data_IF_179754470580
#
_entry.id   IF_179754470580
#
_cell.length_a   1.000
_cell.length_b   1.000
_cell.length_c   1.000
_cell.angle_alpha   90.00
_cell.angle_beta   90.00
_cell.angle_gamma   90.00
#
_symmetry.space_group_name_H-M   'P 1'
#
loop_
_entity.id
_entity.type
_entity.pdbx_description
1 polymer ?
#
# COMPACT_ATOMS: atom_id res chain seq x y z
N UNK A 1 6.70 8.91 3.13
CA UNK A 1 5.99 7.65 3.37
C UNK A 1 5.27 7.32 1.80
N UNK A 2 5.23 6.06 1.41
CA UNK A 2 4.57 6.06 0.82
C UNK A 2 2.73 5.37 1.01
N UNK A 3 2.00 5.86 0.48
CA UNK A 3 0.55 5.99 -0.05
C UNK A 3 0.38 4.14 0.11
N UNK A 4 1.11 2.83 -0.33
CA UNK A 4 1.50 1.40 0.03
C UNK A 4 1.68 1.49 1.44
N UNK A 5 2.80 2.09 1.42
CA UNK A 5 3.32 1.97 2.92
C UNK A 5 2.24 1.95 4.28
N UNK A 6 1.62 3.07 4.06
CA UNK A 6 0.16 3.81 4.43
C UNK A 6 -0.89 2.48 4.51
N UNK A 7 -0.96 2.11 3.63
CA UNK A 7 -1.80 0.81 3.34
C UNK A 7 -1.69 -0.51 4.52
N UNK A 8 -0.25 -0.84 4.44
CA UNK A 8 0.36 -1.74 4.96
C UNK A 8 0.61 -1.25 6.59
N UNK A 9 0.70 0.07 7.39
CA UNK A 9 0.34 -0.26 8.35
C UNK A 9 -1.47 -0.44 8.84
N UNK A 10 -1.83 0.11 7.99
CA UNK A 10 -3.00 0.03 8.20
C UNK A 10 -3.80 -1.60 8.67
N UNK A 11 -3.38 -2.37 7.29
CA UNK A 11 -3.32 -3.50 7.40
C UNK A 11 -3.22 -4.57 8.11
N UNK A 12 -1.32 -3.88 8.69
CA UNK A 12 -0.56 -5.12 9.63
C UNK A 12 -1.41 -4.19 11.03
N UNK A 13 -2.05 -3.26 11.32
CA UNK A 13 -2.33 -3.03 12.11
C UNK A 13 -4.07 -3.19 12.98
N UNK A 14 -4.58 -3.69 11.95
CA UNK A 14 -5.85 -4.35 12.19
C UNK A 14 -5.84 -5.13 12.19
N UNK A 15 -4.85 -6.08 11.68
CA UNK A 15 -4.70 -7.28 11.64
C UNK A 15 -3.78 -7.80 12.90
N UNK A 16 -2.99 -6.96 13.68
CA UNK A 16 -2.29 -7.12 14.79
C UNK A 16 -2.84 -7.39 16.03
N UNK A 17 -1.82 -8.16 17.12
CA UNK A 17 -2.47 -9.26 18.43
C UNK A 17 -2.73 -8.22 19.10
N UNK A 18 -2.57 -6.84 19.36
CA UNK A 18 -2.76 -5.74 20.31
C UNK A 18 -3.85 -5.15 19.77
N UNK A 19 -4.50 -5.26 18.87
CA UNK A 19 -5.54 -4.59 17.95
C UNK A 19 -6.77 -4.45 18.87
N UNK A 20 -6.85 -2.88 18.87
CA UNK A 20 -8.31 -2.67 19.73
C UNK A 20 -9.34 -1.80 18.90
N UNK A 21 -10.67 -1.88 19.73
CA UNK A 21 -11.63 -1.42 19.08
C UNK A 21 -11.28 0.17 18.26
N UNK A 22 -10.53 0.87 19.15
CA UNK A 22 -9.64 2.33 18.90
C UNK A 22 -8.72 2.62 17.62
N UNK A 23 -7.94 1.16 17.63
CA UNK A 23 -7.18 1.41 16.74
C UNK A 23 -7.51 0.58 15.59
N UNK A 24 -8.55 -0.08 15.56
CA UNK A 24 -9.27 -0.86 14.37
C UNK A 24 -10.08 0.43 13.84
N UNK A 25 -10.69 0.93 14.16
CA UNK A 25 -11.61 2.13 13.74
C UNK A 25 -10.85 3.08 12.94
N UNK A 26 -9.47 3.30 13.43
CA UNK A 26 -8.35 4.41 12.71
C UNK A 26 -7.80 3.73 11.81
N UNK A 27 -7.56 2.10 11.74
CA UNK A 27 -6.91 1.33 10.64
C UNK A 27 -8.09 1.38 9.72
N UNK A 28 -9.27 0.70 9.97
CA UNK A 28 -10.32 0.54 8.90
C UNK A 28 -10.56 1.91 8.10
N UNK A 29 -10.85 3.17 9.10
CA UNK A 29 -10.95 4.61 7.95
C UNK A 29 -9.82 4.82 7.11
N UNK A 30 -8.72 4.21 7.49
CA UNK A 30 -7.43 5.04 6.74
C UNK A 30 -7.44 3.73 5.54
N UNK A 31 -7.80 2.47 5.60
CA UNK A 31 -8.02 1.66 4.46
C UNK A 31 -9.17 2.29 3.41
N UNK A 32 -10.37 2.86 3.80
CA UNK A 32 -11.07 3.14 3.06
C UNK A 32 -10.74 4.48 1.99
N UNK A 33 -9.84 5.50 3.15
CA UNK A 33 -9.74 5.91 2.31
C UNK A 33 -8.38 6.36 1.48
N UNK A 34 -7.87 5.25 1.17
CA UNK A 34 -6.45 4.84 1.03
C UNK A 34 -6.73 4.88 -0.39
N UNK A 35 -8.41 3.57 -0.46
CA UNK A 35 -8.70 2.78 -1.47
C UNK A 35 -8.97 3.67 -2.55
N UNK A 36 -9.52 4.93 -1.85
CA UNK A 36 -10.30 6.06 -2.80
C UNK A 36 -9.27 7.18 -3.70
N UNK A 37 -8.18 7.15 -2.07
CA UNK A 37 -7.71 8.61 -2.79
C UNK A 37 -6.05 8.41 -3.30
N UNK A 38 -5.60 7.19 -2.97
CA UNK A 38 -4.47 6.94 -3.43
C UNK A 38 -4.34 6.76 -4.93
N UNK A 39 -5.12 5.98 -5.89
CA UNK A 39 -4.87 6.05 -7.18
C UNK A 39 -5.37 7.39 -8.27
N UNK A 40 -6.00 8.22 -7.45
CA UNK A 40 -6.42 9.52 -7.54
C UNK A 40 -4.81 10.85 -7.56
N UNK A 41 -4.10 10.49 -6.43
CA UNK A 41 -3.29 11.19 -6.18
C UNK A 41 -1.97 10.35 -7.16
N UNK A 42 -1.55 9.84 -7.40
CA UNK A 42 -1.08 8.89 -8.53
C UNK A 42 -1.60 9.21 -9.58
N UNK A 43 -2.13 9.42 -9.96
CA UNK A 43 -2.67 9.96 -11.59
C UNK A 43 -2.57 10.97 -12.07
N UNK A 44 -2.66 11.93 -10.77
CA UNK A 44 -3.12 13.22 -11.03
C UNK A 44 -2.58 14.01 -10.13
N UNK A 45 -1.01 14.35 -9.65
CA UNK A 45 -0.46 14.75 -8.24
C UNK A 45 -0.80 16.27 -8.34
N UNK A 46 -1.55 17.07 -8.67
CA UNK A 46 -2.36 18.42 -8.69
C UNK A 46 -3.60 18.01 -7.75
N UNK A 47 -4.20 16.91 -7.59
CA UNK A 47 -5.47 16.54 -6.94
C UNK A 47 -4.97 17.25 -5.41
N UNK A 48 -5.14 18.43 -4.78
CA UNK A 48 -5.46 18.73 -3.48
C UNK A 48 -5.84 17.80 -2.39
N UNK A 49 -7.05 17.78 -3.13
CA UNK A 49 -8.09 16.73 -2.14
C UNK A 49 -7.59 15.28 -1.79
N UNK A 50 -7.06 14.77 -2.90
CA UNK A 50 -6.61 13.13 -2.99
C UNK A 50 -5.31 13.32 -2.13
N UNK A 51 -4.48 14.29 -2.20
CA UNK A 51 -3.45 14.31 -1.12
C UNK A 51 -3.69 14.96 0.45
N UNK A 52 -4.09 15.31 0.63
CA UNK A 52 -5.26 15.88 1.54
C UNK A 52 -5.63 14.33 2.18
N UNK A 53 -6.44 13.78 1.34
CA UNK A 53 -7.02 12.98 1.93
C UNK A 53 -5.83 11.41 2.39
N UNK A 54 -4.99 11.45 1.59
CA UNK A 54 -3.99 10.36 1.51
C UNK A 54 -3.11 10.80 2.81
N UNK A 55 -2.78 12.21 2.79
CA UNK A 55 -2.30 12.50 4.31
C UNK A 55 -2.43 12.45 5.94
N UNK A 56 -4.17 12.81 6.33
CA UNK A 56 -5.22 12.09 6.76
C UNK A 56 -5.15 10.41 6.98
N UNK A 57 -5.09 9.52 6.13
CA UNK A 57 -4.76 8.32 6.03
C UNK A 57 -3.69 7.89 6.31
N UNK A 58 -2.64 8.39 5.95
CA UNK A 58 -1.70 8.07 6.80
C UNK A 58 -1.36 8.42 8.16
N UNK A 59 -1.59 9.52 8.41
CA UNK A 59 -2.04 9.70 10.03
C UNK A 59 -2.85 9.02 10.83
N UNK A 60 -3.90 8.41 10.34
CA UNK A 60 -4.88 7.59 11.16
C UNK A 60 -4.09 6.15 11.17
N UNK A 61 -3.22 5.87 9.81
CA UNK A 61 -2.86 4.39 10.15
C UNK A 61 -1.62 4.53 10.58
N UNK A 62 -0.55 5.52 10.75
CA UNK A 62 -0.14 5.83 12.04
C UNK A 62 -0.03 5.64 13.52
N UNK A 63 -1.38 6.41 13.61
CA UNK A 63 -1.88 5.81 15.03
C UNK A 63 -2.35 4.96 15.17
N UNK A 64 -3.04 4.42 14.44
CA UNK A 64 -3.57 2.66 14.40
C UNK A 64 -1.86 1.65 15.06
N UNK A 65 -0.99 1.64 14.00
CA UNK A 65 0.18 1.29 14.16
C UNK A 65 0.74 1.20 15.66
N UNK A 66 1.07 2.84 15.76
CA UNK A 66 1.74 3.23 16.75
C UNK A 66 1.29 2.25 18.07
N UNK A 67 -0.06 1.95 18.62
CA UNK A 67 -0.82 1.39 19.63
C UNK A 67 -0.78 -0.30 19.36
N UNK A 68 -0.97 -0.64 18.10
CA UNK A 68 -1.29 -2.33 17.75
C UNK A 68 0.06 -2.74 17.38
N UNK A 69 0.82 -2.03 17.24
CA UNK A 69 2.04 -2.52 16.12
C UNK A 69 1.32 -3.11 14.69
N UNK A 70 3.15 -3.62 13.96
CA UNK A 70 3.21 -4.15 12.74
C UNK A 70 3.26 -5.34 12.80
N UNK A 71 3.32 -5.89 11.66
CA UNK A 71 3.37 -7.23 11.14
C UNK A 71 4.87 -7.95 10.33
N UNK A 72 4.19 -8.78 9.42
CA UNK A 72 4.89 -9.76 9.09
C UNK A 72 5.56 -9.08 7.69
N UNK A 73 5.15 -8.26 7.46
CA UNK A 73 5.42 -7.84 5.84
C UNK A 73 6.55 -6.72 6.57
N UNK A 74 6.47 -5.24 7.39
CA UNK A 74 7.19 -4.82 8.18
C UNK A 74 8.38 -5.83 8.01
N UNK A 75 9.03 -6.99 9.26
CA UNK A 75 9.44 -7.36 9.73
C UNK A 75 10.19 -8.12 8.43
N UNK A 76 9.47 -8.08 7.34
CA UNK A 76 10.41 -8.46 5.92
C UNK A 76 10.67 -7.56 5.29
N UNK A 77 10.27 -6.55 4.91
CA UNK A 77 10.26 -5.21 4.09
C UNK A 77 11.84 -4.72 4.31
N UNK A 78 12.38 -4.90 5.62
CA UNK A 78 13.56 -4.17 6.17
C UNK A 78 15.00 -4.84 5.41
N UNK A 79 14.53 -6.33 5.22
CA UNK A 79 15.71 -6.95 4.52
C UNK A 79 16.14 -7.00 2.91
N UNK A 80 15.10 -6.82 2.56
CA UNK A 80 15.55 -6.44 1.31
C UNK A 80 15.93 -4.80 0.95
N UNK A 81 15.47 -4.05 1.12
CA UNK A 81 15.94 -2.48 1.75
C UNK A 81 17.21 -2.24 1.99
N UNK A 82 17.80 -3.45 2.84
CA UNK A 82 18.76 -3.12 3.28
C UNK A 82 20.08 -3.70 2.32
N UNK A 83 19.65 -5.17 1.30
CA UNK A 83 20.13 -5.76 0.71
C UNK A 83 20.40 -5.39 -0.73
N UNK A 84 19.14 -4.89 -1.25
CA UNK A 84 19.07 -4.47 -2.91
C UNK A 84 18.65 -3.08 -2.91
N UNK A 85 18.92 -2.08 -1.90
CA UNK A 85 18.89 -0.90 -1.93
C UNK A 85 17.21 -0.33 -2.73
N UNK A 86 16.18 -1.05 -2.10
CA UNK A 86 14.56 -1.14 -2.58
C UNK A 86 14.01 -0.05 -1.70
N UNK A 87 13.40 0.85 -2.13
CA UNK A 87 12.71 1.42 -1.44
C UNK A 87 11.64 0.76 -0.74
N UNK A 88 11.55 1.23 0.74
CA UNK A 88 11.08 0.48 2.07
C UNK A 88 8.97 0.31 1.24
N UNK A 89 8.36 1.25 0.94
CA UNK A 89 6.89 1.27 0.41
C UNK A 89 6.99 0.29 -1.74
N UNK A 90 7.91 0.13 -1.39
CA UNK A 90 8.06 -0.70 -2.92
C UNK A 90 8.23 -2.32 -2.00
N UNK A 91 9.10 -2.23 -1.31
CA UNK A 91 9.39 -3.58 -0.53
C UNK A 91 8.10 -4.19 0.12
N UNK A 92 7.48 -3.42 0.91
CA UNK A 92 5.71 -3.37 1.33
C UNK A 92 5.34 -3.80 0.24
N UNK A 93 5.19 -3.41 -1.04
CA UNK A 93 3.95 -3.44 -1.92
C UNK A 93 4.24 -4.92 -2.66
N UNK A 94 5.26 -5.40 -2.47
CA UNK A 94 5.92 -6.47 -2.98
C UNK A 94 5.72 -7.39 -2.06
N UNK A 95 5.61 -7.19 -0.55
CA UNK A 95 5.56 -8.35 0.26
C UNK A 95 3.94 -8.86 1.02
N UNK A 96 3.04 -7.79 0.91
CA UNK A 96 2.17 -7.10 1.56
C UNK A 96 0.96 -8.20 1.50
N UNK A 97 0.41 -8.48 -0.26
CA UNK A 97 -0.33 -9.87 -0.82
C UNK A 97 -0.28 -10.96 0.16
N UNK A 98 1.03 -11.99 -0.22
CA UNK A 98 2.11 -12.70 -0.04
C UNK A 98 1.82 -12.89 1.74
N UNK A 99 2.28 -11.79 2.69
CA UNK A 99 1.96 -11.48 3.91
C UNK A 99 0.60 -11.98 4.15
N UNK A 100 -0.41 -11.33 3.59
CA UNK A 100 -1.69 -11.86 4.08
C UNK A 100 -1.93 -13.14 3.48
N UNK A 101 -1.94 -13.40 2.19
CA UNK A 101 -2.26 -15.11 1.81
C UNK A 101 -1.61 -15.74 3.37
N UNK A 102 -0.18 -15.81 3.96
CA UNK A 102 0.17 -16.31 4.89
C UNK A 102 -0.85 -16.21 6.15
N UNK A 103 -1.42 -14.74 6.59
CA UNK A 103 -2.02 -15.01 7.44
C UNK A 103 -3.63 -15.06 7.59
N UNK A 104 -3.99 -15.17 6.28
CA UNK A 104 -5.45 -15.24 5.68
C UNK A 104 -6.20 -16.27 7.04
N UNK A 105 -5.56 -17.29 6.98
CA UNK A 105 -6.25 -18.73 7.61
C UNK A 105 -6.64 -18.60 9.44
N UNK A 106 -5.88 -17.37 9.77
CA UNK A 106 -5.75 -16.94 11.04
C UNK A 106 -6.57 -15.93 11.18
N UNK A 107 -6.63 -15.01 10.23
CA UNK A 107 -7.58 -13.88 10.60
C UNK A 107 -8.65 -13.82 9.40
N UNK A 108 -9.60 -14.70 9.13
CA UNK A 108 -10.28 -14.56 7.78
C UNK A 108 -11.13 -13.02 7.86
N UNK A 109 -11.97 -13.30 8.80
CA UNK A 109 -12.79 -12.37 8.70
C UNK A 109 -12.38 -11.03 9.32
N UNK A 110 -11.34 -10.68 9.68
CA UNK A 110 -10.76 -9.55 9.73
C UNK A 110 -10.37 -8.74 8.06
N UNK A 111 -9.63 -9.55 7.41
CA UNK A 111 -9.23 -10.07 6.05
C UNK A 111 -10.91 -9.36 5.10
N UNK A 112 -11.84 -9.77 5.43
CA UNK A 112 -12.87 -9.83 4.80
C UNK A 112 -13.71 -8.22 4.72
N UNK A 113 -13.06 -8.07 5.87
CA UNK A 113 -13.65 -6.79 6.80
C UNK A 113 -12.63 -5.18 5.57
N UNK A 114 -11.17 -6.13 5.82
CA UNK A 114 -10.30 -5.19 5.13
C UNK A 114 -10.92 -5.10 3.47
N UNK A 115 -11.30 -5.63 2.76
CA UNK A 115 -11.77 -5.68 1.44
C UNK A 115 -12.65 -4.85 1.39
N UNK A 116 -13.29 -4.66 2.23
CA UNK A 116 -15.15 -4.61 2.55
C UNK A 116 -14.85 -2.38 2.25
N UNK A 117 -14.01 -2.30 3.12
CA UNK A 117 -13.15 -0.90 3.23
C UNK A 117 -12.37 -0.47 2.72
N UNK A 118 -11.81 -0.98 1.44
CA UNK A 118 -10.70 -0.71 0.36
C UNK A 118 -12.04 -1.08 -0.85
N UNK A 119 -12.70 -1.37 -0.62
CA UNK A 119 -13.38 -1.43 -2.36
C UNK A 119 -14.90 -0.57 -2.29
N UNK A 120 -15.31 -0.81 -0.73
CA UNK A 120 -16.87 -0.29 -0.83
C UNK A 120 -18.06 -1.46 -0.86
N UNK A 121 -16.93 -2.66 -1.24
CA UNK A 121 -18.17 -3.72 -1.75
C UNK A 121 -17.86 -5.26 -0.26
N UNK A 122 -18.83 -5.81 -0.40
CA UNK A 122 -18.85 -7.11 0.45
C UNK A 122 -18.04 -8.22 -0.01
N UNK A 123 -15.91 -8.16 0.82
CA UNK A 123 -15.81 -9.22 0.28
C UNK A 123 -15.54 -10.77 0.82
N UNK A 124 -14.62 -11.63 0.54
CA UNK A 124 -14.23 -12.55 1.64
C UNK A 124 -12.85 -12.52 1.53
N UNK A 125 -11.49 -13.39 2.30
CA UNK A 125 -10.45 -12.82 2.66
C UNK A 125 -9.57 -12.96 1.02
N UNK A 126 -10.34 -14.05 0.21
CA UNK A 126 -9.43 -14.15 -0.97
C UNK A 126 -9.46 -12.64 -2.12
N UNK A 127 -11.34 -12.26 -2.11
CA UNK A 127 -10.85 -11.38 -2.75
C UNK A 127 -10.85 -9.74 -2.38
N UNK A 128 -10.49 -9.58 -1.12
CA UNK A 128 -9.42 -8.72 -0.16
C UNK A 128 -8.31 -8.70 -0.57
N UNK A 129 -7.41 -9.54 -0.65
CA UNK A 129 -6.07 -10.11 -0.89
C UNK A 129 -5.91 -9.80 -2.73
N UNK A 130 -7.00 -9.93 -3.47
CA UNK A 130 -6.85 -9.30 -4.72
C UNK A 130 -7.06 -8.00 -4.71
N UNK A 131 -7.91 -7.14 -4.10
CA UNK A 131 -8.14 -6.42 -4.26
C UNK A 131 -6.84 -5.30 -3.86
N UNK A 132 -6.24 -5.81 -2.89
CA UNK A 132 -4.75 -5.01 -2.87
C UNK A 132 -3.92 -5.32 -3.35
N UNK A 133 -4.34 -6.24 -4.35
CA UNK A 133 -2.95 -6.63 -5.86
C UNK A 133 -3.31 -5.64 -7.05
N UNK A 134 -4.65 -5.46 -6.78
CA UNK A 134 -5.20 -4.69 -8.07
C UNK A 134 -5.11 -3.51 -7.64
N UNK A 135 -5.16 -3.05 -6.30
CA UNK A 135 -4.70 -1.36 -6.35
C UNK A 135 -3.21 -1.10 -6.10
N UNK A 136 -2.33 -1.74 -5.96
CA UNK A 136 -0.82 -2.32 -5.90
C UNK A 136 -0.26 -2.03 -7.88
N UNK A 137 -1.23 -2.40 -8.72
CA UNK A 137 -1.05 -3.07 -9.83
C UNK A 137 -1.53 -1.49 -10.66
N UNK A 138 -2.69 -0.52 -9.97
CA UNK A 138 -2.98 0.02 -10.72
C UNK A 138 -2.11 1.59 -10.51
N UNK A 139 -1.60 1.55 -9.05
CA UNK A 139 -0.25 2.49 -9.03
C UNK A 139 0.96 2.31 -9.29
N UNK A 140 0.92 1.06 -9.97
CA UNK A 140 2.51 0.87 -11.46
C UNK A 140 3.16 0.26 -10.29
N UNK A 141 2.91 -0.39 -8.92
CA UNK A 141 4.25 -1.06 -8.09
C UNK A 141 3.79 -2.15 -8.60
N UNK A 142 4.59 -2.96 -9.55
CA UNK A 142 3.90 -4.27 -10.09
C UNK A 142 5.64 -5.02 -10.25
N UNK A 143 7.01 -4.21 -9.88
CA UNK A 143 8.15 -5.20 -9.80
C UNK A 143 7.94 -6.35 -8.90
N UNK A 144 8.51 -7.75 -8.96
CA UNK A 144 8.98 -8.71 -8.69
C UNK A 144 10.42 -7.96 -7.68
N UNK A 145 10.66 -9.01 -6.23
CA UNK A 145 11.69 -9.08 -6.51
C UNK A 145 12.75 -9.96 -6.57
N UNK A 146 12.20 -11.11 -7.36
CA UNK A 146 13.37 -11.32 -8.79
C UNK A 146 14.18 -10.26 -9.52
N UNK A 147 12.92 -9.54 -10.05
CA UNK A 147 13.64 -7.85 -11.15
C UNK A 147 14.38 -7.25 -10.26
N UNK A 148 14.25 -6.90 -8.77
CA UNK A 148 15.04 -6.29 -8.22
C UNK A 148 16.22 -7.01 -7.82
N UNK A 149 16.66 -8.34 -8.20
CA UNK A 149 17.95 -8.56 -8.16
C UNK A 149 18.46 -9.60 -6.65
N UNK A 150 16.95 -9.90 -6.50
CA UNK A 150 16.53 -11.43 -5.39
C UNK A 150 16.80 -12.63 -5.97
N UNK A 151 17.91 -13.03 -5.18
CA UNK A 151 18.37 -14.71 -5.28
C UNK A 151 18.71 -15.43 -4.25
N UNK A 152 18.30 -16.33 -4.74
CA UNK A 152 17.76 -18.01 -3.85
C UNK A 152 18.91 -17.52 -2.36
N UNK A 153 20.70 -17.00 -2.28
CA UNK A 153 20.80 -16.47 -0.97
C UNK A 153 20.23 -15.57 -0.50
N UNK A 154 19.80 -14.57 -0.88
CA UNK A 154 19.31 -13.17 -0.31
C UNK A 154 17.60 -13.89 0.85
N UNK A 155 16.95 -15.00 -0.47
CA UNK A 155 16.13 -15.45 0.51
C UNK A 155 16.62 -16.39 2.14
N UNK A 156 17.54 -17.19 1.73
CA UNK A 156 18.09 -18.34 2.70
C UNK A 156 18.95 -17.28 3.71
N UNK A 157 19.25 -15.86 3.56
CA UNK A 157 19.53 -15.07 4.63
C UNK A 157 18.64 -14.06 5.28
N UNK A 158 17.53 -13.81 4.64
CA UNK A 158 16.29 -13.19 5.24
C UNK A 158 15.69 -14.06 6.61
N UNK A 159 15.61 -14.93 6.00
CA UNK A 159 14.90 -16.57 6.51
C UNK A 159 15.64 -16.65 8.26
N UNK A 160 17.40 -16.21 8.17
CA UNK A 160 17.71 -16.26 9.48
C UNK A 160 17.64 -15.12 10.33
N UNK A 161 17.80 -13.91 9.65
CA UNK A 161 17.89 -12.56 10.17
C UNK A 161 16.54 -12.34 10.84
N UNK A 162 15.19 -12.85 10.11
CA UNK A 162 13.81 -12.54 11.16
C UNK A 162 13.65 -12.66 12.60
N UNK A 163 14.41 -13.97 12.71
CA UNK A 163 14.00 -14.67 14.07
C UNK A 163 14.88 -13.31 15.45
N UNK A 164 15.54 -12.42 14.98
CA UNK A 164 16.28 -11.18 15.98
C UNK A 164 15.42 -10.39 15.73
N UNK A 165 14.40 -9.65 15.05
CA UNK A 165 13.48 -8.45 14.98
C UNK A 165 12.31 -8.35 15.51
N UNK A 166 12.46 -7.18 16.86
CA UNK A 166 11.31 -6.67 17.72
C UNK A 166 10.07 -6.91 16.78
N UNK A 167 10.05 -6.19 15.18
CA UNK A 167 8.82 -5.74 14.52
C UNK A 167 7.72 -7.85 14.63
N UNK A 168 8.44 -8.41 14.78
CA UNK A 168 7.87 -10.07 15.13
C UNK A 168 6.91 -10.22 15.87
N UNK A 169 6.87 -9.57 17.40
CA UNK A 169 6.23 -9.86 18.42
C UNK A 169 4.80 -9.26 18.48
N UNK A 170 4.07 -8.80 17.68
CA UNK A 170 2.46 -8.65 17.39
C UNK A 170 2.00 -9.71 16.31
N UNK A 171 2.98 -10.51 16.15
CA UNK A 171 2.47 -11.50 14.62
C UNK A 171 1.54 -12.84 15.38
N UNK A 172 0.31 -12.75 14.38
CA UNK A 172 -0.47 -13.91 15.09
C UNK A 172 0.45 -15.10 14.95
N UNK A 173 1.02 -15.59 13.76
CA UNK A 173 1.38 -16.67 13.04
C UNK A 173 2.80 -16.56 13.13
N UNK A 174 3.28 -17.21 13.97
CA UNK A 174 4.63 -17.47 13.65
C UNK A 174 5.43 -18.69 12.53
N UNK A 175 6.00 -17.57 11.66
CA UNK A 175 6.18 -19.03 10.77
C UNK A 175 7.58 -18.90 10.77
N UNK A 176 7.21 -20.60 10.49
CA UNK A 176 8.27 -21.55 10.59
C UNK A 176 9.06 -21.35 9.28
N UNK A 177 10.38 -21.56 10.00
CA UNK A 177 11.69 -21.34 8.00
C UNK A 177 11.25 -21.53 6.90
N UNK A 178 10.43 -22.82 6.89
CA UNK A 178 9.95 -23.60 5.34
C UNK A 178 8.43 -22.74 4.52
N UNK A 179 7.67 -22.46 5.73
CA UNK A 179 6.19 -21.74 4.53
C UNK A 179 6.37 -20.48 4.26
N UNK A 180 7.49 -19.65 4.97
CA UNK A 180 7.78 -18.34 3.75
C UNK A 180 8.42 -18.54 3.00
N UNK A 181 9.09 -19.43 2.25
CA UNK A 181 10.07 -19.67 1.01
C UNK A 181 8.86 -20.21 0.01
N UNK A 182 7.71 -20.65 0.62
CA UNK A 182 6.88 -20.68 -0.76
C UNK A 182 5.96 -20.07 -0.77
N UNK A 183 5.76 -19.26 0.41
CA UNK A 183 5.30 -17.70 -0.15
C UNK A 183 5.64 -17.25 -1.07
N UNK A 184 6.85 -16.69 -0.96
CA UNK A 184 8.05 -16.01 -1.63
C UNK A 184 7.74 -16.55 -3.21
N UNK A 185 8.34 -17.74 -3.46
CA UNK A 185 8.64 -17.90 -4.59
C UNK A 185 7.03 -18.66 -5.32
N UNK A 186 6.32 -18.58 -4.44
CA UNK A 186 4.65 -19.03 -5.29
C UNK A 186 4.56 -17.58 -6.37
N UNK A 187 4.50 -16.48 -5.45
CA UNK A 187 4.73 -15.17 -6.50
C UNK A 187 5.67 -14.93 -7.92
N UNK A 188 6.80 -15.55 -7.51
CA UNK A 188 7.66 -15.72 -8.55
C UNK A 188 7.54 -16.35 -9.58
N UNK A 189 6.51 -17.21 -9.48
CA UNK A 189 6.16 -18.37 -10.34
C UNK A 189 4.72 -17.84 -11.45
N UNK A 190 3.67 -17.05 -10.76
CA UNK A 190 2.40 -16.87 -11.49
C UNK A 190 2.73 -15.46 -12.86
N UNK A 191 3.04 -16.34 -13.55
CA UNK A 191 2.61 -15.40 -15.28
C UNK A 191 0.99 -14.77 -14.97
N UNK A 192 0.87 -13.77 -14.77
CA UNK A 192 -0.17 -13.09 -14.68
C UNK A 192 -0.13 -12.40 -16.40
N UNK A 193 -1.19 -13.27 -17.02
CA UNK A 193 -1.32 -12.95 -18.78
C UNK A 193 -2.19 -11.18 -18.90
N UNK A 194 -1.14 -10.56 -19.28
CA UNK A 194 -1.97 -9.09 -18.99
C UNK A 194 -3.31 -8.67 -19.92
N UNK A 195 -4.00 -9.66 -20.20
CA UNK A 195 -5.38 -10.27 -21.17
C UNK A 195 -7.02 -9.74 -20.79
N UNK A 196 -6.62 -9.67 -19.47
CA UNK A 196 -8.27 -9.68 -18.81
C UNK A 196 -8.35 -8.35 -17.79
N UNK A 197 -8.09 -7.36 -17.86
CA UNK A 197 -8.72 -5.86 -17.36
C UNK A 197 -9.42 -5.44 -18.22
N UNK A 198 -10.33 -5.64 -18.81
CA UNK A 198 -11.70 -5.19 -19.59
C UNK A 198 -13.26 -5.68 -19.21
N UNK A 199 -13.99 -4.44 -18.51
CA UNK A 199 -15.51 -4.75 -17.92
C UNK A 199 -15.03 -4.52 -16.63
N UNK A 200 -15.67 -3.65 -16.08
CA UNK A 200 -16.87 -2.37 -16.28
C UNK A 200 -16.75 -1.23 -15.31
N UNK A 201 -16.56 -0.38 -15.64
CA UNK A 201 -17.76 0.92 -14.83
C UNK A 201 -17.98 1.85 -15.99
N UNK A 202 -18.83 2.21 -16.21
CA UNK A 202 -19.72 3.40 -17.27
C UNK A 202 -19.01 5.35 -16.89
N UNK A 203 -17.61 5.44 -17.47
CA UNK A 203 -17.64 6.47 -17.49
C UNK A 203 -16.81 7.14 -18.64
N UNK A 204 -17.24 6.35 -20.00
CA UNK A 204 -16.80 6.20 -21.30
C UNK A 204 -17.69 7.64 -22.15
N UNK A 205 -18.44 8.29 -21.79
CA UNK A 205 -18.97 9.88 -22.35
C UNK A 205 -18.25 11.08 -22.17
N UNK A 206 -17.46 11.20 -21.67
CA UNK A 206 -16.94 12.60 -21.17
C UNK A 206 -15.60 12.55 -21.33
N UNK A 207 -14.88 11.47 -21.84
CA UNK A 207 -13.27 12.02 -21.74
C UNK A 207 -12.59 12.65 -23.52
N UNK A 208 -13.68 12.54 -24.00
CA UNK A 208 -13.35 13.26 -25.28
C UNK A 208 -13.68 14.64 -25.51
N UNK A 209 -13.60 15.06 -24.85
CA UNK A 209 -14.12 16.65 -24.42
C UNK A 209 -13.23 17.53 -23.29
N UNK A 210 -12.38 16.59 -22.80
CA UNK A 210 -11.44 17.10 -21.69
C UNK A 210 -10.26 17.33 -21.87
N UNK A 211 -10.05 16.54 -22.93
CA UNK A 211 -8.12 16.77 -23.97
C UNK A 211 -7.98 17.86 -24.39
N UNK A 212 -8.48 18.52 -25.23
CA UNK A 212 -8.30 20.17 -25.24
C UNK A 212 -7.96 21.29 -23.82
N UNK A 213 -8.78 20.77 -23.17
CA UNK A 213 -9.19 21.83 -22.26
C UNK A 213 -7.92 21.74 -20.98
N UNK A 214 -7.27 20.37 -20.41
CA UNK A 214 -5.98 20.14 -19.54
C UNK A 214 -4.32 20.86 -20.22
N UNK A 215 -4.73 20.91 -21.86
CA UNK A 215 -3.06 21.69 -22.13
C UNK A 215 -3.52 23.30 -21.89
N UNK A 216 -4.18 23.84 -21.73
CA UNK A 216 -4.12 25.09 -21.15
C UNK A 216 -3.68 25.48 -20.07
N UNK A 217 -4.32 24.88 -19.31
CA UNK A 217 -4.33 25.33 -17.54
C UNK A 217 -2.79 25.03 -17.33
N UNK A 218 -2.04 24.07 -17.75
CA UNK A 218 -0.40 23.99 -17.07
C UNK A 218 0.03 25.02 -17.88
N UNK A 219 0.00 25.97 -18.79
CA UNK A 219 0.80 27.13 -19.47
C UNK A 219 0.63 28.66 -18.91
N UNK A 220 1.15 28.93 -17.47
CA UNK A 220 1.63 30.50 -17.75
C UNK A 220 2.63 31.53 -17.22
N UNK A 221 3.39 32.05 -17.14
CA UNK A 221 4.72 31.93 -16.48
C UNK A 221 4.01 33.03 -15.29
N UNK A 222 5.69 32.98 -13.91
CA UNK A 222 5.49 34.25 -12.93
C UNK A 222 5.80 35.18 -13.15
N UNK A 223 5.43 36.24 -12.49
CA UNK A 223 6.00 37.49 -12.32
C UNK A 223 6.69 37.38 -10.66
N UNK A 224 7.41 38.09 -11.05
CA UNK A 224 8.05 38.61 -9.92
C UNK A 224 7.96 39.78 -9.02
N UNK A 225 7.54 39.97 -7.64
CA UNK A 225 7.06 40.80 -6.86
C UNK A 225 7.92 41.74 -6.07
N UNK A 226 8.27 43.06 -6.38
CA UNK A 226 9.44 44.22 -6.37
C UNK A 226 8.29 44.61 -5.35
N UNK A 227 8.84 45.44 -4.42
CA UNK A 227 8.43 46.41 -3.21
C UNK A 227 8.28 47.62 -4.06
N UNK A 228 7.59 48.51 -3.99
CA UNK A 228 7.70 49.81 -4.39
C UNK A 228 7.80 50.55 -2.87
N UNK A 229 8.16 51.92 -2.69
CA UNK A 229 8.62 52.26 -1.03
C UNK A 229 7.25 53.31 -0.69
N UNK A 230 7.03 53.99 0.21
CA UNK A 230 5.52 54.28 0.86
C UNK A 230 5.30 55.55 0.44
N UNK A 231 3.99 56.17 0.93
CA UNK A 231 4.06 57.58 1.57
C UNK A 231 3.23 57.71 2.49
N UNK A 232 3.56 58.71 3.69
CA UNK A 232 3.06 58.97 4.90
C UNK A 232 1.98 60.07 4.91
N UNK A 233 1.14 59.79 5.25
CA UNK A 233 0.35 60.84 6.06
C UNK A 233 -0.54 60.57 6.94
#
# INVERSE_FOLDING_TARGET
>A
MTGIDALTHAVEAYSARHATPFTDSLAMGAIAMIGEALPKAVGCGQDLAARENMLLASCMAGMAFSSAGLGLCHAMAHQPGAALHIPHGLANAMLLPTVMEFNRMVRRARFSQIGRALTGKKTDDREAIAAVRELIAEVGLTMRLTEAGATSAHYAAWRKRRRRTSVCAPIHRTATGSRLSSCTRRRDKCRFSRRRVAVAFPARAALSRLQDHSRLLCRSPGKAFTPRPGKVA
#
